data_IF_034404788812
#
_entry.id   IF_034404788812
#
_cell.length_a   1.000
_cell.length_b   1.000
_cell.length_c   1.000
_cell.angle_alpha   90.00
_cell.angle_beta   90.00
_cell.angle_gamma   90.00
#
_symmetry.space_group_name_H-M   'P 1'
#
loop_
_entity.id
_entity.type
_entity.pdbx_description
1 polymer ?
#
# COMPACT_ATOMS: atom_id res chain seq x y z
N UNK A 1 16.58 3.88 20.69
CA UNK A 1 16.15 2.77 22.11
C UNK A 1 15.39 1.61 20.22
N UNK A 2 15.61 0.50 20.07
CA UNK A 2 14.64 -0.55 18.74
C UNK A 2 13.57 -0.61 19.35
N UNK A 3 12.65 0.15 18.46
CA UNK A 3 11.27 -0.61 18.41
C UNK A 3 10.77 -2.18 18.68
N UNK A 4 9.99 -2.13 19.69
CA UNK A 4 9.43 -3.46 19.80
C UNK A 4 8.15 -3.88 19.13
N UNK A 5 8.01 -4.87 18.86
CA UNK A 5 6.69 -5.41 18.07
C UNK A 5 5.27 -4.78 18.79
N UNK A 6 5.32 -4.84 20.35
CA UNK A 6 4.10 -3.93 21.11
C UNK A 6 3.70 -2.38 20.53
N UNK A 7 5.10 -1.78 20.64
CA UNK A 7 5.17 -0.17 20.08
C UNK A 7 4.63 -0.28 19.20
N UNK A 8 4.98 -0.88 17.97
CA UNK A 8 4.38 -1.11 16.45
C UNK A 8 3.28 -0.87 16.42
N UNK A 9 2.77 -1.88 16.93
CA UNK A 9 0.80 -2.45 17.43
C UNK A 9 -0.03 -1.10 17.90
N UNK A 10 0.64 -0.32 19.05
CA UNK A 10 0.04 0.49 19.94
C UNK A 10 0.02 1.53 19.00
N UNK A 11 1.14 2.21 18.19
CA UNK A 11 1.60 2.94 17.00
C UNK A 11 0.11 2.87 16.18
N UNK A 12 0.43 1.46 15.65
CA UNK A 12 -0.85 1.30 13.93
C UNK A 12 -2.43 1.35 14.59
N UNK A 13 -2.60 0.28 15.79
CA UNK A 13 -3.72 0.70 16.49
C UNK A 13 -4.18 2.35 16.66
N UNK A 14 -3.25 2.81 17.51
CA UNK A 14 -3.86 4.37 17.63
C UNK A 14 -3.74 5.24 16.02
N UNK A 15 -3.40 4.73 15.41
CA UNK A 15 -3.20 5.33 13.70
C UNK A 15 -4.73 4.77 13.11
N UNK A 16 -5.28 3.74 13.17
CA UNK A 16 -6.55 2.98 12.55
C UNK A 16 -7.43 3.79 13.79
N UNK A 17 -7.67 4.05 15.00
CA UNK A 17 -8.45 4.98 16.12
C UNK A 17 -8.91 6.24 15.64
N UNK A 18 -8.02 6.58 14.82
CA UNK A 18 -7.92 8.21 15.15
C UNK A 18 -8.64 8.29 13.14
N UNK A 19 -8.43 7.22 12.18
CA UNK A 19 -8.65 7.58 10.95
C UNK A 19 -10.07 6.14 10.44
N UNK A 20 -10.93 6.82 9.50
CA UNK A 20 -12.11 5.71 9.59
C UNK A 20 -11.03 5.32 8.10
N UNK A 21 -10.13 4.13 7.65
CA UNK A 21 -9.76 3.89 6.93
C UNK A 21 -9.76 2.95 6.49
N UNK A 22 -10.29 2.04 4.92
CA UNK A 22 -10.58 1.14 4.81
C UNK A 22 -9.53 -0.30 5.53
N UNK A 23 -10.93 -1.61 5.02
CA UNK A 23 -10.45 -2.58 6.12
C UNK A 23 -9.30 -3.25 5.19
N UNK A 24 -8.95 -4.13 5.75
CA UNK A 24 -7.19 -4.73 6.24
C UNK A 24 -7.56 -6.71 6.14
N UNK A 25 -7.09 -7.14 5.00
CA UNK A 25 -7.11 -8.57 5.11
C UNK A 25 -5.92 -9.28 6.30
N UNK A 26 -4.44 -8.18 6.11
CA UNK A 26 -3.33 -9.02 7.06
C UNK A 26 -2.50 -7.81 7.22
N UNK A 27 -2.29 -7.81 8.69
CA UNK A 27 -0.95 -7.61 9.44
C UNK A 27 -0.20 -7.62 9.46
N UNK A 28 1.02 -7.56 8.92
CA UNK A 28 2.47 -7.96 9.59
C UNK A 28 3.71 -7.08 9.93
N UNK A 29 3.87 -7.54 11.13
CA UNK A 29 4.90 -6.14 12.13
C UNK A 29 6.27 -6.91 11.71
N UNK A 30 7.09 -6.12 11.26
CA UNK A 30 8.84 -6.42 10.93
C UNK A 30 9.22 -5.75 12.25
N UNK A 31 10.07 -6.65 12.93
CA UNK A 31 10.73 -6.30 14.09
C UNK A 31 12.30 -6.38 13.77
N UNK A 32 12.91 -5.49 13.17
CA UNK A 32 14.35 -5.52 12.61
C UNK A 32 15.24 -4.61 13.12
N UNK A 33 16.43 -4.80 13.17
CA UNK A 33 17.28 -4.15 13.98
C UNK A 33 17.59 -2.92 13.14
N UNK A 34 17.49 -2.75 11.66
CA UNK A 34 17.64 -1.69 11.19
C UNK A 34 15.89 -1.02 10.92
N UNK A 35 15.30 -1.31 10.13
CA UNK A 35 13.86 -0.43 9.89
C UNK A 35 12.78 -1.38 10.45
N UNK A 36 12.66 -0.97 11.51
CA UNK A 36 11.15 -1.36 12.33
C UNK A 36 9.84 -0.91 11.04
N UNK A 37 9.01 -1.77 11.00
CA UNK A 37 8.06 -1.59 10.00
C UNK A 37 6.66 -2.10 9.89
N UNK A 38 5.48 -2.00 9.79
CA UNK A 38 4.30 -2.40 9.34
C UNK A 38 3.76 -2.46 8.16
N UNK A 39 3.46 -3.62 7.75
CA UNK A 39 2.95 -4.28 6.41
C UNK A 39 1.71 -4.67 6.22
N UNK A 40 0.35 -3.68 6.01
CA UNK A 40 -0.99 -3.93 5.87
C UNK A 40 -1.49 -3.97 4.20
N UNK A 41 -1.89 -5.43 4.00
CA UNK A 41 -2.61 -5.84 3.12
C UNK A 41 -3.95 -5.05 3.42
N UNK A 42 -4.44 -4.77 1.91
CA UNK A 42 -5.76 -4.72 1.91
C UNK A 42 -7.23 -5.91 1.56
N UNK A 43 -7.97 -5.77 2.16
CA UNK A 43 -8.76 -6.48 1.59
C UNK A 43 -9.72 -6.32 0.57
N UNK A 44 -9.86 -4.82 -0.60
CA UNK A 44 -9.64 -4.83 -0.98
C UNK A 44 -8.69 -6.17 -2.66
N UNK A 45 -10.19 -6.42 -3.32
CA UNK A 45 -9.70 -7.21 -4.54
C UNK A 45 -9.60 -6.66 -6.02
N UNK A 46 -10.80 -5.13 -6.36
CA UNK A 46 -10.69 -4.42 -7.22
C UNK A 46 -9.87 -3.42 -7.51
N UNK A 47 -9.20 -3.41 -8.94
CA UNK A 47 -8.63 -2.37 -9.21
C UNK A 47 -8.70 -0.79 -8.10
N UNK A 48 -10.04 -0.36 -8.81
CA UNK A 48 -10.64 0.62 -8.21
C UNK A 48 -10.65 0.92 -6.87
N UNK A 49 -10.99 0.02 -5.95
CA UNK A 49 -11.07 -0.02 -4.55
C UNK A 49 -9.82 -0.57 -3.96
N UNK A 50 -8.91 -0.83 -4.57
CA UNK A 50 -7.12 -1.09 -4.15
C UNK A 50 -6.95 0.34 -4.13
N UNK A 51 -7.39 1.04 -5.41
CA UNK A 51 -6.64 2.72 -5.59
C UNK A 51 -6.68 3.64 -4.94
N UNK A 52 -8.20 3.23 -4.93
CA UNK A 52 -9.07 4.42 -3.64
C UNK A 52 -8.39 4.17 -2.26
N UNK A 53 -8.40 2.28 -1.73
CA UNK A 53 -8.11 2.45 -0.68
C UNK A 53 -6.34 2.73 -0.08
N UNK A 54 -5.67 2.65 -0.97
CA UNK A 54 -4.26 3.19 -1.20
C UNK A 54 -4.54 4.74 -0.75
N UNK A 55 -4.94 5.49 -1.82
CA UNK A 55 -5.36 6.71 -1.69
C UNK A 55 -5.76 7.46 -0.13
N UNK A 56 -6.88 6.81 0.80
CA UNK A 56 -7.35 7.03 1.53
C UNK A 56 -6.29 6.66 2.67
N UNK A 57 -5.30 5.56 2.53
CA UNK A 57 -4.37 6.14 3.35
C UNK A 57 -3.11 6.61 3.59
N UNK A 58 -2.93 7.14 2.07
CA UNK A 58 -2.19 7.88 1.93
C UNK A 58 -2.06 9.27 2.31
N UNK A 59 -3.74 9.66 2.52
CA UNK A 59 -4.22 11.03 3.08
C UNK A 59 -3.74 11.05 4.31
N UNK A 60 -3.52 10.21 5.20
CA UNK A 60 -3.38 9.95 6.40
C UNK A 60 -2.05 9.54 7.35
N UNK A 61 -1.17 9.44 5.96
CA UNK A 61 0.11 9.16 6.17
C UNK A 61 1.20 10.12 5.92
N UNK A 62 2.38 10.88 6.65
CA UNK A 62 3.67 11.45 6.27
C UNK A 62 4.72 11.26 5.37
N UNK A 63 5.40 11.79 4.54
CA UNK A 63 6.48 11.43 3.49
C UNK A 63 6.25 10.07 2.96
N UNK A 64 4.70 10.26 2.34
CA UNK A 64 4.08 9.46 1.56
C UNK A 64 4.81 9.23 0.29
N UNK A 65 4.77 7.92 -0.31
CA UNK A 65 6.43 7.56 -1.71
C UNK A 65 4.69 5.90 -1.76
N UNK A 66 4.97 6.03 -3.91
CA UNK A 66 3.73 5.02 -3.98
C UNK A 66 5.02 4.19 -4.69
N UNK A 67 4.71 3.02 -4.45
CA UNK A 67 5.48 2.06 -5.30
C UNK A 67 4.53 1.05 -6.23
N UNK A 68 5.10 0.56 -7.60
CA UNK A 68 4.37 -0.51 -8.00
C UNK A 68 5.46 -1.93 -7.85
N UNK A 69 5.27 -3.29 -7.38
CA UNK A 69 6.09 -3.98 -7.67
C UNK A 69 5.71 -5.47 -8.18
N UNK A 70 6.19 -6.14 -9.23
CA UNK A 70 5.67 -6.78 -9.63
C UNK A 70 6.65 -8.39 -8.74
N UNK A 71 4.85 -9.24 -8.33
CA UNK A 71 5.77 -10.10 -7.65
C UNK A 71 6.93 -11.22 -8.50
N UNK A 72 7.38 -11.94 -7.84
CA UNK A 72 8.32 -13.40 -8.40
C UNK A 72 7.58 -14.22 -9.36
N UNK A 73 6.41 -14.38 -8.97
CA UNK A 73 5.72 -15.14 -9.71
C UNK A 73 5.44 -14.80 -11.38
N UNK A 74 5.64 -13.29 -11.34
CA UNK A 74 5.32 -12.56 -12.32
C UNK A 74 3.84 -12.41 -12.73
N UNK A 75 2.48 -13.07 -12.07
CA UNK A 75 1.52 -12.72 -12.59
C UNK A 75 0.33 -11.86 -11.98
N UNK A 76 1.17 -10.71 -10.65
CA UNK A 76 0.48 -9.64 -10.22
C UNK A 76 1.53 -8.73 -10.28
N UNK A 77 0.87 -7.92 -9.92
CA UNK A 77 1.68 -6.19 -9.67
C UNK A 77 0.78 -6.05 -8.11
N UNK A 78 1.85 -5.83 -7.00
CA UNK A 78 1.84 -5.24 -6.12
C UNK A 78 1.62 -3.60 -6.20
N UNK A 79 0.66 -2.82 -5.84
CA UNK A 79 0.63 -1.45 -5.60
C UNK A 79 0.70 -0.99 -4.00
N UNK A 80 1.50 0.30 -4.12
CA UNK A 80 1.54 0.03 -2.45
C UNK A 80 1.75 1.53 -2.22
N UNK A 81 1.36 2.31 -0.89
CA UNK A 81 1.40 3.93 -0.36
C UNK A 81 2.74 3.15 0.86
N UNK A 82 3.68 3.83 1.03
CA UNK A 82 4.50 3.84 2.43
C UNK A 82 4.32 5.16 2.50
N UNK A 83 4.81 5.14 4.09
CA UNK A 83 4.71 6.33 4.72
C UNK A 83 4.78 6.25 6.24
N UNK A 84 5.07 7.02 6.85
CA UNK A 84 4.89 7.29 8.42
C UNK A 84 3.69 7.48 8.71
N UNK A 85 3.35 6.58 10.04
CA UNK A 85 2.27 6.95 11.22
C UNK A 85 2.90 7.46 12.25
N UNK A 86 2.33 8.18 12.85
CA UNK A 86 2.72 8.89 13.87
C UNK A 86 3.99 8.38 14.71
N UNK A 87 4.38 9.42 15.24
CA UNK A 87 6.02 8.41 15.74
C UNK A 87 7.11 8.35 14.93
N UNK A 88 6.70 8.31 13.52
CA UNK A 88 7.82 7.79 12.76
C UNK A 88 7.84 6.49 12.58
N UNK A 89 6.91 5.54 12.73
CA UNK A 89 6.72 4.57 12.74
C UNK A 89 6.32 3.93 11.03
N UNK A 90 7.23 3.62 10.57
CA UNK A 90 6.83 3.06 8.63
C UNK A 90 5.94 2.18 8.63
N UNK A 91 4.70 2.40 7.58
CA UNK A 91 3.95 1.33 7.17
C UNK A 91 3.93 1.65 5.91
N UNK A 92 4.11 0.20 4.81
CA UNK A 92 3.33 0.00 3.80
C UNK A 92 2.03 -0.84 3.49
N UNK A 93 1.11 0.01 3.10
CA UNK A 93 -0.08 -0.07 2.98
C UNK A 93 0.12 -0.94 1.47
N UNK A 94 -1.05 -2.15 1.05
CA UNK A 94 -0.58 -2.63 -0.18
C UNK A 94 -1.59 -3.58 -0.81
N UNK A 95 -1.97 -3.24 -1.88
CA UNK A 95 -3.00 -4.26 -2.78
C UNK A 95 -2.27 -5.41 -4.03
N UNK A 96 -2.73 -6.06 -4.19
CA UNK A 96 -2.65 -7.02 -5.31
C UNK A 96 -3.48 -6.74 -6.46
N UNK A 97 -2.86 -6.39 -7.56
CA UNK A 97 -3.62 -6.47 -9.34
C UNK A 97 -2.82 -7.57 -10.19
N UNK A 98 -4.10 -8.11 -10.51
CA UNK A 98 -3.56 -9.20 -11.83
C UNK A 98 -2.75 -7.95 -12.78
N UNK A 99 -1.52 -8.70 -13.53
CA UNK A 99 -0.98 -8.09 -14.35
C UNK A 99 -1.79 -7.65 -15.38
N UNK A 100 -1.63 -6.95 -16.12
CA UNK A 100 -2.25 -6.57 -17.42
C UNK A 100 -1.35 -5.70 -17.98
N UNK A 101 -1.71 -5.85 -19.24
CA UNK A 101 -0.47 -5.36 -20.60
C UNK A 101 -0.43 -3.91 -20.59
N UNK A 102 -1.29 -2.88 -20.32
CA UNK A 102 -1.24 -1.38 -19.84
C UNK A 102 -1.43 -0.79 -18.82
N UNK A 103 -1.37 -2.14 -17.47
CA UNK A 103 -1.35 -1.34 -15.73
C UNK A 103 0.07 -0.83 -15.64
N UNK A 104 -0.13 0.12 -14.30
CA UNK A 104 0.88 0.00 -13.64
C UNK A 104 1.86 -1.10 -13.13
N UNK A 105 3.21 -0.93 -13.69
CA UNK A 105 4.07 -2.19 -13.72
C UNK A 105 3.89 -3.29 -14.88
N UNK A 106 3.50 -2.79 -15.98
CA UNK A 106 3.23 -4.00 -17.06
C UNK A 106 4.61 -3.89 -18.04
N UNK A 107 5.80 -3.28 -17.53
CA UNK A 107 7.25 -3.02 -18.20
C UNK A 107 8.35 -3.23 -16.85
N UNK A 108 7.32 -3.44 -15.83
CA UNK A 108 8.47 -4.77 -14.63
C UNK A 108 8.68 -5.88 -15.16
N UNK A 109 10.23 -5.98 -14.81
CA UNK A 109 10.82 -7.55 -15.09
C UNK A 109 10.45 -8.21 -13.76
N UNK A 110 9.85 -9.55 -13.35
CA UNK A 110 9.90 -10.01 -12.19
C UNK A 110 10.51 -9.52 -11.07
N UNK A 111 10.10 -9.41 -10.02
CA UNK A 111 10.78 -8.92 -8.61
C UNK A 111 11.42 -7.87 -8.67
N UNK A 112 10.79 -6.84 -9.74
CA UNK A 112 11.56 -5.43 -9.72
C UNK A 112 10.34 -4.54 -9.05
N UNK A 113 10.74 -3.20 -8.71
CA UNK A 113 9.73 -2.60 -8.46
C UNK A 113 10.41 -0.74 -9.53
N UNK A 114 9.32 -0.60 -8.92
CA UNK A 114 9.67 1.41 -9.11
C UNK A 114 8.51 2.47 -8.56
N UNK A 115 8.82 3.50 -8.36
CA UNK A 115 8.13 4.57 -7.70
C UNK A 115 7.07 5.02 -8.92
N UNK A 116 5.91 5.26 -7.92
CA UNK A 116 4.98 5.42 -9.22
C UNK A 116 4.44 7.02 -8.84
N UNK A 117 4.15 7.88 -9.16
CA UNK A 117 3.29 9.35 -8.85
C UNK A 117 2.28 8.80 -8.07
N UNK A 118 1.65 9.58 -7.10
CA UNK A 118 0.29 9.17 -6.76
C UNK A 118 -0.84 9.68 -8.06
N UNK A 119 -0.36 10.30 -8.75
CA UNK A 119 -1.74 11.03 -9.68
C UNK A 119 -1.97 9.30 -10.45
N UNK A 120 -0.85 8.55 -10.51
CA UNK A 120 -1.54 7.00 -11.09
C UNK A 120 -2.76 6.16 -10.21
N UNK A 121 -2.30 6.23 -8.89
CA UNK A 121 -3.65 5.76 -8.12
C UNK A 121 -4.47 6.44 -8.81
N UNK A 122 -4.41 8.03 -8.58
CA UNK A 122 -6.01 9.07 -8.60
C UNK A 122 -6.79 8.73 -10.01
N UNK A 123 -5.52 7.97 -10.84
CA UNK A 123 -6.52 7.60 -12.10
C UNK A 123 -6.81 6.24 -11.84
N UNK A 124 -6.21 5.45 -11.52
CA UNK A 124 -6.97 4.05 -11.47
C UNK A 124 -8.52 4.27 -10.51
N UNK A 125 -8.37 4.94 -9.72
CA UNK A 125 -9.19 5.11 -9.14
C UNK A 125 -10.38 6.10 -9.43
N UNK A 126 -10.31 6.49 -10.74
CA UNK A 126 -11.54 7.47 -11.50
C UNK A 126 -11.83 6.37 -13.03
N UNK A 127 -10.80 5.55 -13.54
CA UNK A 127 -11.42 4.89 -14.55
C UNK A 127 -12.25 3.82 -14.18
N UNK A 128 -12.61 3.07 -13.05
CA UNK A 128 -13.66 2.47 -13.06
C UNK A 128 -15.37 3.17 -13.30
N UNK A 129 -15.19 4.20 -13.14
CA UNK A 129 -16.33 4.93 -13.29
C UNK A 129 -16.96 4.94 -15.48
N UNK A 130 -15.97 4.02 -16.23
CA UNK A 130 -16.19 4.22 -17.84
C UNK A 130 -16.70 3.20 -18.17
N UNK A 131 -16.92 1.92 -17.54
CA UNK A 131 -17.60 0.63 -18.16
C UNK A 131 -18.44 -0.18 -17.14
N UNK A 132 -19.31 0.89 -17.24
CA UNK A 132 -21.07 0.80 -17.23
C UNK A 132 -21.70 1.05 -18.51
N UNK A 133 -21.06 0.73 -19.71
CA UNK A 133 -22.52 0.70 -20.98
C UNK A 133 -22.81 0.28 -22.38
#
# INVERSE_FOLDING_TARGET
MSATAIDLLDAFRSHVDQFELPELYSVHVIVAAGEPSVNAHLAAHHPLQIATGLLAWADTLTHVTTEAWRVPSGDSVHLSVIGQLAEGVTIRVYGGLPLTEHGPGADLACDTSVTVPLAVLRHLATLGEVTLG
#
